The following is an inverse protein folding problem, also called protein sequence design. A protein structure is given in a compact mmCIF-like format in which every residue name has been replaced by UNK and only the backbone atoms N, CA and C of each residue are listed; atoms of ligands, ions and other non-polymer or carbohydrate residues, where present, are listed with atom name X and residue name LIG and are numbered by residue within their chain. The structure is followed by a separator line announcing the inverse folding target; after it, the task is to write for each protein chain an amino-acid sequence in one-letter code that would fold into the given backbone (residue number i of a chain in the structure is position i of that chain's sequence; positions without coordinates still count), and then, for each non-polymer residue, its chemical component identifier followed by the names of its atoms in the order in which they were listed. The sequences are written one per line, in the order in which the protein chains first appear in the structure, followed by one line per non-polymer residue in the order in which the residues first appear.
data_IF_010628214738
#
_entry.id   IF_010628214738
#
_cell.length_a   1.000
_cell.length_b   1.000
_cell.length_c   1.000
_cell.angle_alpha   90.00
_cell.angle_beta   90.00
_cell.angle_gamma   90.00
#
_symmetry.space_group_name_H-M   'P 1'
#
loop_
_entity.id
_entity.type
_entity.pdbx_description
1 polymer ?
#
# COMPACT_ATOMS: atom_id res chain seq x y z
N UNK A 1 -12.06 -25.28 56.87
CA UNK A 1 -10.94 -26.03 55.76
C UNK A 1 -11.69 -25.99 54.72
N UNK A 2 -12.19 -24.65 53.66
CA UNK A 2 -13.15 -24.20 52.27
C UNK A 2 -12.42 -24.80 51.36
N UNK A 3 -13.72 -25.27 50.61
CA UNK A 3 -13.77 -25.72 49.17
C UNK A 3 -13.07 -24.92 48.10
N UNK A 4 -13.14 -23.67 48.63
CA UNK A 4 -12.42 -22.77 47.97
C UNK A 4 -10.58 -22.81 48.18
N UNK A 5 -9.80 -23.15 48.60
CA UNK A 5 -8.42 -23.28 49.24
C UNK A 5 -7.42 -24.23 47.89
N UNK A 6 -8.47 -25.47 47.21
CA UNK A 6 -7.85 -26.20 46.06
C UNK A 6 -7.86 -25.58 44.96
N UNK A 7 -8.22 -24.42 44.57
CA UNK A 7 -8.24 -23.79 43.24
C UNK A 7 -7.00 -23.17 43.05
N UNK A 8 -5.70 -24.09 42.95
CA UNK A 8 -4.67 -23.55 42.33
C UNK A 8 -4.96 -23.41 40.55
N UNK A 9 -4.44 -21.98 40.37
CA UNK A 9 -3.99 -21.74 39.07
C UNK A 9 -3.28 -22.75 38.51
N UNK A 10 -3.82 -23.04 37.47
CA UNK A 10 -3.52 -24.13 36.36
C UNK A 10 -2.46 -23.17 35.23
N UNK A 11 -2.49 -21.88 35.27
CA UNK A 11 -1.69 -20.93 34.91
C UNK A 11 -0.59 -21.01 35.06
N UNK A 12 0.94 -21.56 34.54
CA UNK A 12 2.12 -20.98 34.95
C UNK A 12 2.70 -19.82 34.62
N UNK A 13 3.27 -19.20 35.93
CA UNK A 13 4.14 -17.92 35.69
C UNK A 13 4.66 -17.83 34.29
N UNK A 14 4.81 -16.46 34.06
CA UNK A 14 5.95 -16.22 32.65
C UNK A 14 6.76 -16.80 32.56
N UNK A 15 7.79 -17.09 33.72
CA UNK A 15 9.02 -17.76 33.63
C UNK A 15 8.85 -19.48 33.08
N UNK A 16 7.72 -19.71 33.27
CA UNK A 16 7.37 -21.37 33.16
C UNK A 16 6.36 -21.55 32.00
N UNK A 17 6.19 -20.43 31.17
CA UNK A 17 5.03 -20.62 30.17
C UNK A 17 5.71 -19.48 28.47
N UNK A 18 7.16 -20.00 28.15
CA UNK A 18 7.71 -19.68 27.29
C UNK A 18 7.03 -20.45 26.36
N UNK A 19 6.47 -19.80 24.89
CA UNK A 19 6.04 -20.51 23.90
C UNK A 19 7.06 -20.93 23.21
N UNK A 20 7.03 -22.05 22.47
CA UNK A 20 7.86 -22.39 20.83
C UNK A 20 8.15 -21.68 20.22
N UNK A 21 7.86 -20.66 19.17
CA UNK A 21 7.88 -19.42 18.63
C UNK A 21 8.69 -18.85 19.33
N UNK A 22 8.99 -18.13 20.45
CA UNK A 22 9.66 -17.54 21.22
C UNK A 22 11.19 -17.68 21.79
N UNK A 23 11.71 -18.86 21.51
CA UNK A 23 13.01 -19.81 21.21
C UNK A 23 13.64 -19.70 19.89
N UNK A 24 11.89 -19.14 18.81
CA UNK A 24 12.93 -18.97 17.51
C UNK A 24 13.96 -17.89 17.41
N UNK A 25 15.07 -17.66 16.76
CA UNK A 25 15.58 -16.50 16.54
C UNK A 25 15.33 -15.26 16.10
N UNK A 26 13.99 -15.09 16.24
CA UNK A 26 13.11 -13.94 15.60
C UNK A 26 12.73 -13.01 16.89
N UNK A 27 13.49 -11.84 17.05
CA UNK A 27 13.47 -10.85 18.02
C UNK A 27 12.76 -9.85 18.26
N UNK A 28 11.65 -10.00 16.79
CA UNK A 28 10.37 -9.18 16.29
C UNK A 28 9.01 -9.90 16.51
N UNK A 29 8.56 -8.96 17.01
CA UNK A 29 6.94 -9.63 17.01
C UNK A 29 6.38 -9.64 15.91
N UNK A 30 5.83 -10.31 15.01
CA UNK A 30 4.97 -10.63 13.86
C UNK A 30 4.14 -10.06 13.79
N UNK A 31 3.63 -8.46 13.79
CA UNK A 31 2.71 -7.83 13.19
C UNK A 31 2.19 -8.09 12.23
N UNK A 32 0.62 -7.40 11.96
CA UNK A 32 -0.03 -7.30 10.88
C UNK A 32 0.19 -5.87 10.07
N UNK A 33 1.30 -5.41 10.18
CA UNK A 33 1.50 -4.03 10.23
C UNK A 33 3.04 -3.43 9.01
N UNK A 34 3.41 -2.79 8.71
CA UNK A 34 4.54 -2.41 7.76
C UNK A 34 5.63 -2.36 8.73
N UNK A 35 5.42 -2.43 9.94
CA UNK A 35 7.38 -2.03 10.95
C UNK A 35 7.22 -3.16 12.07
N UNK A 36 8.45 -3.88 12.35
CA UNK A 36 8.32 -4.79 13.36
C UNK A 36 8.81 -4.20 14.40
N UNK A 37 7.83 -4.45 15.60
CA UNK A 37 8.58 -4.83 17.00
C UNK A 37 9.16 -4.93 17.52
N UNK A 38 10.11 -4.70 18.66
CA UNK A 38 11.03 -5.57 19.59
C UNK A 38 10.36 -5.71 20.73
N UNK A 39 10.28 -6.87 21.07
CA UNK A 39 9.59 -7.51 22.17
C UNK A 39 9.93 -7.20 23.54
N UNK A 40 10.74 -6.28 23.87
CA UNK A 40 11.33 -5.52 24.97
C UNK A 40 10.95 -3.91 25.24
N UNK A 41 10.41 -3.37 24.12
CA UNK A 41 10.55 -2.07 24.00
C UNK A 41 8.62 -1.74 23.84
N UNK A 42 7.93 -1.76 25.15
CA UNK A 42 6.13 -1.83 25.20
C UNK A 42 5.86 -0.27 24.36
N UNK A 43 5.18 -0.28 23.80
CA UNK A 43 4.48 0.99 23.09
C UNK A 43 3.40 1.54 24.01
N UNK A 44 3.35 1.12 24.73
CA UNK A 44 1.76 1.37 25.93
C UNK A 44 1.67 0.11 27.10
N UNK A 45 1.69 0.92 28.12
CA UNK A 45 0.79 0.29 29.15
C UNK A 45 -0.86 0.45 29.34
N UNK A 46 -1.65 -0.91 29.24
CA UNK A 46 -2.91 -1.00 29.39
C UNK A 46 -3.23 -1.59 30.75
N UNK A 47 -4.18 -0.77 31.51
CA UNK A 47 -4.63 -0.96 32.77
C UNK A 47 -6.28 -1.69 32.70
N UNK A 48 -6.85 -1.66 33.88
CA UNK A 48 -8.62 -2.10 34.18
C UNK A 48 -9.17 -0.99 33.31
N UNK A 49 -10.03 -1.42 32.31
CA UNK A 49 -10.77 -0.01 31.75
C UNK A 49 -10.47 0.28 30.77
N UNK A 50 -9.41 -0.07 29.84
CA UNK A 50 -8.67 0.06 28.48
C UNK A 50 -8.94 -0.63 27.49
N UNK A 51 -9.04 -0.32 26.07
CA UNK A 51 -9.35 -0.78 25.22
C UNK A 51 -8.35 -1.09 23.93
N UNK A 52 -8.20 -2.24 23.80
CA UNK A 52 -7.41 -2.50 22.39
C UNK A 52 -7.91 -3.43 21.82
N UNK A 53 -7.40 -3.42 20.41
CA UNK A 53 -7.65 -4.36 19.04
C UNK A 53 -8.99 -3.70 18.13
N UNK A 54 -9.78 -2.12 18.82
CA UNK A 54 -10.26 -1.34 18.45
C UNK A 54 -10.28 -1.19 16.76
N UNK A 55 -8.70 -0.89 17.10
CA UNK A 55 -8.16 -0.32 15.17
C UNK A 55 -8.54 -1.08 14.54
N UNK A 56 -7.99 -2.72 14.72
CA UNK A 56 -8.77 -3.66 13.64
C UNK A 56 -9.84 -3.35 13.57
N UNK A 57 -10.91 -3.78 13.79
CA UNK A 57 -12.56 -3.57 14.29
C UNK A 57 -12.91 -2.42 13.48
N UNK A 58 -12.25 -1.68 13.25
CA UNK A 58 -13.03 -0.08 13.19
C UNK A 58 -12.55 0.19 11.66
N UNK A 59 -11.14 -0.55 11.30
CA UNK A 59 -10.27 -0.12 9.94
C UNK A 59 -10.25 -1.29 9.15
N UNK A 60 -10.74 -2.33 9.31
CA UNK A 60 -10.11 -3.63 8.63
C UNK A 60 -9.05 -3.92 8.50
N UNK A 61 -8.09 -3.01 9.06
CA UNK A 61 -6.58 -3.43 8.70
C UNK A 61 -6.08 -4.21 9.94
N UNK A 62 -5.22 -5.29 9.67
CA UNK A 62 -4.56 -6.10 10.35
C UNK A 62 -4.13 -5.25 12.00
N UNK A 63 -3.39 -6.58 12.83
CA UNK A 63 -3.46 -5.78 14.16
C UNK A 63 -2.11 -4.99 14.16
N UNK A 64 -2.29 -4.43 14.50
CA UNK A 64 -0.72 -3.01 15.27
C UNK A 64 0.20 -3.07 16.05
N UNK A 65 -0.42 -3.53 16.76
CA UNK A 65 0.53 -4.26 18.06
C UNK A 65 0.17 -5.53 19.06
N UNK A 66 0.79 -6.13 19.16
CA UNK A 66 0.63 -7.35 19.84
C UNK A 66 0.02 -6.41 21.51
N UNK A 67 -0.86 -7.58 22.15
CA UNK A 67 -0.92 -7.27 23.83
C UNK A 67 -0.50 -8.28 24.53
N UNK A 68 -0.14 -8.18 25.48
CA UNK A 68 0.45 -9.57 26.28
C UNK A 68 0.41 -8.62 28.09
N UNK A 69 -0.91 -10.16 28.28
CA UNK A 69 -1.17 -9.82 30.22
C UNK A 69 0.32 -10.14 30.52
N UNK A 70 0.32 -8.89 31.32
CA UNK A 70 1.77 -9.16 32.58
C UNK A 70 1.39 -9.81 33.89
N UNK A 71 0.09 -9.77 33.88
CA UNK A 71 -0.37 -10.89 35.45
C UNK A 71 -2.07 -11.15 34.50
N UNK A 72 -2.21 -11.46 35.59
CA UNK A 72 -3.54 -12.56 35.76
C UNK A 72 -4.68 -11.40 35.36
N UNK A 73 -5.46 -11.18 33.72
CA UNK A 73 -6.28 -10.31 33.37
C UNK A 73 -7.33 -10.92 33.04
N UNK A 74 -8.60 -10.26 32.97
CA UNK A 74 -10.03 -10.45 32.71
C UNK A 74 -10.05 -9.55 31.80
N UNK A 75 -10.20 -10.32 30.17
CA UNK A 75 -11.12 -9.17 29.23
C UNK A 75 -12.31 -9.38 29.00
N UNK A 76 -12.98 -8.48 28.66
CA UNK A 76 -14.37 -8.28 27.94
C UNK A 76 -13.85 -8.41 26.48
N UNK A 77 -14.37 -9.48 25.87
CA UNK A 77 -14.17 -9.46 24.36
C UNK A 77 -15.86 -8.47 23.63
N UNK A 78 -15.70 -7.85 22.69
CA UNK A 78 -16.17 -7.09 21.92
C UNK A 78 -16.25 -7.16 20.21
N UNK A 79 -17.49 -8.00 19.75
CA UNK A 79 -17.86 -7.96 18.28
C UNK A 79 -17.66 -6.71 18.08
N UNK A 80 -17.04 -6.52 16.26
CA UNK A 80 -17.30 -5.23 15.22
C UNK A 80 -18.56 -4.33 15.51
N UNK A 81 -19.72 -5.42 15.41
CA UNK A 81 -21.24 -5.14 15.34
C UNK A 81 -21.59 -3.66 16.53
N UNK A 82 -21.36 -4.91 17.64
CA UNK A 82 -21.29 -4.15 19.56
C UNK A 82 -20.46 -2.89 19.08
N UNK A 83 -19.41 -3.10 19.04
CA UNK A 83 -18.52 -1.52 19.09
C UNK A 83 -19.02 -0.57 17.49
N UNK A 84 -19.11 -0.72 16.43
CA UNK A 84 -19.91 0.21 15.40
C UNK A 84 -21.23 1.18 16.58
N UNK A 85 -21.72 0.37 16.61
CA UNK A 85 -23.21 0.96 17.77
C UNK A 85 -22.72 1.92 18.93
N UNK A 86 -21.58 1.04 19.98
CA UNK A 86 -21.32 2.10 20.56
C UNK A 86 -20.28 3.76 20.10
N UNK A 87 -19.51 3.25 19.09
CA UNK A 87 -19.17 4.96 18.27
C UNK A 87 -20.55 5.73 17.87
N UNK A 88 -21.66 5.18 17.50
CA UNK A 88 -22.77 5.84 17.35
C UNK A 88 -22.98 7.03 18.99
N UNK A 89 -22.52 6.48 20.00
CA UNK A 89 -22.70 7.79 21.22
C UNK A 89 -21.18 8.51 20.92
N UNK A 90 -21.56 10.15 21.35
CA UNK A 90 -20.84 10.84 20.70
C UNK A 90 -19.18 10.84 22.02
N UNK A 91 -19.71 10.41 23.55
CA UNK A 91 -19.49 10.32 24.88
C UNK A 91 -18.34 8.72 24.18
N UNK A 92 -18.64 8.02 24.23
CA UNK A 92 -18.00 6.79 23.87
C UNK A 92 -16.65 6.73 22.78
N UNK A 93 -16.95 7.80 21.65
CA UNK A 93 -16.23 8.36 20.64
C UNK A 93 -15.30 8.92 21.04
N UNK A 94 -15.32 10.16 21.89
CA UNK A 94 -14.36 11.19 22.40
C UNK A 94 -13.46 10.30 23.22
N UNK A 95 -13.73 9.32 24.22
CA UNK A 95 -13.06 8.53 25.01
C UNK A 95 -11.72 7.94 24.18
N UNK A 96 -12.46 7.20 23.22
CA UNK A 96 -11.71 6.61 21.74
C UNK A 96 -10.60 6.89 21.49
N UNK A 97 -11.21 8.11 20.43
CA UNK A 97 -10.50 9.43 20.10
C UNK A 97 -9.02 9.90 21.14
N UNK A 98 -9.20 10.18 22.12
CA UNK A 98 -8.18 10.78 23.25
C UNK A 98 -7.94 9.17 23.54
N UNK A 99 -8.02 8.01 23.71
CA UNK A 99 -6.69 6.70 24.11
C UNK A 99 -6.26 7.04 23.34
N UNK A 100 -6.58 7.46 21.88
CA UNK A 100 -5.71 7.04 20.61
C UNK A 100 -4.94 8.45 20.70
N UNK A 101 -5.48 9.45 20.83
CA UNK A 101 -4.11 10.44 20.98
C UNK A 101 -3.23 10.61 21.90
N UNK A 102 -3.54 9.59 23.40
CA UNK A 102 -2.71 9.77 24.34
C UNK A 102 -1.81 8.48 23.57
N UNK A 103 -2.06 7.28 23.16
CA UNK A 103 -1.28 6.33 22.95
C UNK A 103 -0.69 6.03 21.84
N UNK A 104 -1.25 6.52 20.71
CA UNK A 104 -0.71 5.95 19.48
C UNK A 104 -0.31 7.18 18.63
N UNK A 105 -1.01 8.31 18.41
CA UNK A 105 -0.06 9.52 17.76
C UNK A 105 1.93 9.41 18.12
N UNK A 106 1.86 9.17 18.86
CA UNK A 106 3.83 9.42 19.08
C UNK A 106 4.19 8.14 18.34
N UNK A 107 3.35 6.71 18.28
CA UNK A 107 4.32 6.01 17.62
C UNK A 107 3.80 6.09 15.95
N UNK A 108 2.82 6.67 15.84
CA UNK A 108 2.32 6.90 14.49
C UNK A 108 3.11 8.00 13.88
N UNK A 109 3.39 9.22 14.65
CA UNK A 109 4.14 10.43 13.95
C UNK A 109 5.96 10.00 14.04
N UNK A 110 5.82 9.17 14.78
CA UNK A 110 7.49 8.96 15.19
C UNK A 110 7.63 7.69 13.76
N UNK A 111 6.66 6.81 13.38
CA UNK A 111 7.16 5.99 12.26
C UNK A 111 7.29 6.42 10.42
N UNK A 112 6.64 8.24 10.58
CA UNK A 112 6.88 8.73 9.18
C UNK A 112 8.66 9.48 9.66
N UNK A 113 9.30 9.03 8.68
CA UNK A 113 10.64 8.99 8.60
C UNK A 113 11.55 10.44 8.53
N UNK A 114 10.38 11.55 8.07
CA UNK A 114 10.74 12.98 8.57
C UNK A 114 10.37 13.71 10.20
N UNK A 115 9.53 13.14 10.99
CA UNK A 115 9.20 13.32 11.65
C UNK A 115 9.93 12.61 13.02
N UNK A 116 10.69 11.62 12.71
CA UNK A 116 11.61 11.05 13.60
C UNK A 116 12.31 12.08 14.93
N UNK A 117 12.69 13.02 14.29
CA UNK A 117 13.60 13.84 14.47
C UNK A 117 12.33 14.64 16.12
N UNK A 118 11.29 15.06 16.05
CA UNK A 118 10.20 15.93 16.76
C UNK A 118 10.85 15.37 17.86
N UNK A 119 11.17 16.22 19.27
CA UNK A 119 10.93 15.96 20.44
C UNK A 119 9.69 15.72 21.06
N UNK A 120 9.77 15.07 22.50
CA UNK A 120 8.52 14.42 23.23
C UNK A 120 7.85 15.75 23.23
N UNK A 121 8.27 16.72 24.07
CA UNK A 121 7.89 17.84 24.63
C UNK A 121 6.73 18.32 22.94
N UNK A 122 7.31 18.22 21.91
CA UNK A 122 6.09 18.58 20.85
C UNK A 122 5.17 17.73 20.32
N UNK A 123 5.58 16.48 20.35
CA UNK A 123 4.73 15.17 20.02
C UNK A 123 3.32 15.74 20.99
N UNK A 124 3.84 16.08 22.41
CA UNK A 124 2.97 16.73 23.92
C UNK A 124 2.36 17.38 23.46
N UNK A 125 2.95 18.63 22.30
CA UNK A 125 2.21 19.75 22.11
C UNK A 125 1.07 20.13 20.97
N UNK A 126 1.16 18.67 20.48
CA UNK A 126 0.77 18.29 18.74
C UNK A 126 -0.59 17.78 19.66
N UNK A 127 -0.16 16.40 20.92
CA UNK A 127 -1.01 15.36 20.96
C UNK A 127 -3.06 16.10 21.11
N UNK A 128 -2.80 17.09 22.05
CA UNK A 128 -4.39 17.92 22.24
C UNK A 128 -4.70 18.52 20.94
N UNK A 129 -3.88 19.07 20.26
CA UNK A 129 -3.91 20.29 19.47
C UNK A 129 -4.80 19.18 17.30
N UNK A 130 -4.26 18.07 17.66
CA UNK A 130 -4.46 17.43 16.40
C UNK A 130 -5.73 16.68 16.12
N UNK A 131 -6.48 16.67 15.08
CA UNK A 131 -7.85 16.44 14.77
C UNK A 131 -7.82 14.77 13.62
N UNK A 132 -8.21 13.91 14.35
CA UNK A 132 -8.64 13.07 13.52
C UNK A 132 -9.80 12.81 13.14
N UNK A 133 -9.56 12.56 11.17
CA UNK A 133 -10.38 12.94 10.39
C UNK A 133 -10.74 11.46 10.18
N UNK A 134 -12.07 11.40 9.45
CA UNK A 134 -12.93 10.03 9.32
C UNK A 134 -13.23 10.34 7.45
N UNK A 135 -12.82 9.81 7.03
CA UNK A 135 -13.55 9.79 5.16
C UNK A 135 -14.19 8.51 4.81
N UNK A 136 -15.09 8.70 4.20
CA UNK A 136 -15.87 7.44 3.76
C UNK A 136 -15.10 7.18 2.04
N UNK A 137 -15.44 6.17 1.23
CA UNK A 137 -14.77 5.70 -0.17
C UNK A 137 -15.32 6.97 -1.06
N UNK A 138 -14.83 7.93 -1.64
CA UNK A 138 -15.34 8.70 -2.67
C UNK A 138 -15.21 9.97 -2.16
N UNK A 139 -14.96 9.95 -0.89
CA UNK A 139 -15.39 11.75 -0.17
C UNK A 139 -14.29 12.58 -0.35
N UNK A 140 -14.18 13.28 -0.79
CA UNK A 140 -13.51 14.17 -1.07
C UNK A 140 -12.14 15.09 0.32
N UNK A 141 -10.81 15.21 0.46
CA UNK A 141 -10.71 15.84 1.65
C UNK A 141 -10.09 17.20 1.62
N UNK A 142 -9.55 17.45 0.49
CA UNK A 142 -9.24 19.13 0.30
C UNK A 142 -9.17 18.96 -1.53
N UNK A 143 -10.23 20.01 -1.60
CA UNK A 143 -9.81 20.16 -3.59
C UNK A 143 -8.74 21.02 -3.75
N UNK A 144 -8.21 20.94 -5.26
CA UNK A 144 -7.53 21.78 -5.62
C UNK A 144 -7.98 23.07 -6.31
N UNK A 145 -6.80 24.03 -5.94
CA UNK A 145 -7.40 25.69 -5.97
C UNK A 145 -7.83 26.14 -4.19
N UNK A 146 -8.42 25.07 -3.44
CA UNK A 146 -8.57 25.49 -1.93
C UNK A 146 -7.32 26.03 -1.44
N UNK A 147 -7.79 27.02 -0.37
CA UNK A 147 -6.88 27.63 0.84
C UNK A 147 -5.87 26.22 0.97
N UNK A 148 -5.02 26.07 1.10
CA UNK A 148 -4.36 25.37 1.92
C UNK A 148 -4.08 25.62 3.93
N UNK A 149 -5.36 25.31 4.30
CA UNK A 149 -5.41 25.09 5.67
C UNK A 149 -4.82 24.24 6.55
N UNK A 150 -4.18 23.48 6.30
CA UNK A 150 -3.80 22.31 7.39
C UNK A 150 -3.18 21.37 6.26
N UNK A 151 -1.82 20.44 7.19
CA UNK A 151 -1.20 18.94 6.85
C UNK A 151 -2.21 17.74 7.22
N UNK A 152 -2.09 17.02 6.67
CA UNK A 152 -2.47 15.53 6.56
C UNK A 152 -2.17 14.56 6.45
N UNK A 153 -1.55 13.90 7.94
CA UNK A 153 -1.08 12.27 7.83
C UNK A 153 -1.96 11.27 7.56
N UNK A 154 -1.70 10.45 6.68
CA UNK A 154 -2.46 9.29 6.29
C UNK A 154 -2.22 8.02 7.62
N UNK A 155 -3.27 7.49 8.21
CA UNK A 155 -3.37 6.69 9.33
C UNK A 155 -3.69 5.20 8.50
N UNK A 156 -4.64 5.95 7.75
CA UNK A 156 -5.66 4.72 7.47
C UNK A 156 -6.10 4.68 5.92
N UNK A 157 -6.07 3.78 5.41
CA UNK A 157 -6.49 3.59 3.98
C UNK A 157 -5.63 4.45 2.76
N UNK A 158 -6.29 4.91 1.53
CA UNK A 158 -5.78 5.23 0.55
C UNK A 158 -6.31 6.50 0.21
N UNK A 159 -5.27 7.22 -0.18
CA UNK A 159 -6.03 8.53 -0.73
C UNK A 159 -5.77 8.88 -2.24
N UNK A 160 -6.11 9.03 -3.17
CA UNK A 160 -5.79 9.51 -4.25
C UNK A 160 -5.51 11.13 -4.75
N UNK A 161 -4.59 11.26 -4.74
CA UNK A 161 -4.02 12.58 -5.08
C UNK A 161 -4.33 12.83 -6.73
N UNK A 162 -5.41 13.89 -7.22
CA UNK A 162 -5.61 14.20 -9.04
C UNK A 162 -5.64 15.40 -8.98
N UNK A 163 -4.87 16.16 -10.21
CA UNK A 163 -5.30 17.31 -10.87
C UNK A 163 -6.37 17.37 -11.52
N UNK A 164 -6.96 18.23 -11.91
CA UNK A 164 -8.43 18.54 -13.00
C UNK A 164 -7.60 19.39 -14.00
N UNK A 165 -8.13 18.70 -15.40
CA UNK A 165 -7.34 19.44 -16.80
C UNK A 165 -8.22 19.49 -17.16
N UNK A 166 -8.14 20.27 -18.51
CA UNK A 166 -9.05 19.98 -19.69
C UNK A 166 -8.49 18.99 -20.60
N UNK A 167 -10.10 17.91 -20.32
CA UNK A 167 -10.21 16.53 -20.53
C UNK A 167 -10.32 15.56 -19.43
N UNK A 168 -9.87 16.00 -18.42
CA UNK A 168 -10.41 15.11 -17.44
C UNK A 168 -9.83 15.17 -15.54
N UNK A 169 -9.32 14.02 -14.93
CA UNK A 169 -8.66 13.71 -13.78
C UNK A 169 -7.51 13.63 -14.17
N UNK A 170 -6.22 13.60 -13.97
CA UNK A 170 -4.84 13.44 -14.02
C UNK A 170 -4.78 12.99 -12.57
N UNK A 171 -4.39 11.91 -12.58
CA UNK A 171 -4.27 11.33 -11.27
C UNK A 171 -2.44 11.19 -11.34
N UNK A 172 -1.60 12.10 -10.02
CA UNK A 172 -0.61 12.16 -9.51
C UNK A 172 -0.08 11.24 -8.75
N UNK A 173 -0.55 10.43 -7.75
CA UNK A 173 -0.40 9.81 -6.83
C UNK A 173 -1.14 9.43 -6.15
N UNK A 174 -0.64 8.10 -5.11
CA UNK A 174 -1.40 7.67 -4.30
C UNK A 174 -0.63 7.14 -2.99
N UNK A 175 -1.55 7.89 -2.14
CA UNK A 175 -0.91 7.59 -0.33
C UNK A 175 -1.43 6.64 0.24
N UNK A 176 -0.92 5.60 0.76
CA UNK A 176 -1.21 4.80 1.97
C UNK A 176 -0.76 5.45 3.37
N UNK A 177 -1.18 4.21 4.34
CA UNK A 177 -0.75 4.89 5.41
C UNK A 177 0.67 5.10 5.60
N UNK A 178 0.62 6.19 6.89
CA UNK A 178 2.78 6.32 6.82
C UNK A 178 2.69 7.83 6.14
N UNK A 179 2.01 7.87 4.70
CA UNK A 179 2.09 8.85 3.58
C UNK A 179 1.23 9.91 3.92
N UNK A 180 1.42 11.09 4.08
CA UNK A 180 1.00 12.35 3.61
C UNK A 180 1.16 13.32 2.69
N UNK A 181 0.16 14.11 2.96
CA UNK A 181 0.06 15.60 2.27
C UNK A 181 -0.40 17.00 2.72
N UNK A 182 -0.45 17.77 1.47
CA UNK A 182 -0.64 19.11 2.23
C UNK A 182 0.18 20.09 2.31
N UNK A 183 1.51 19.56 2.28
CA UNK A 183 2.96 20.07 2.21
C UNK A 183 3.41 21.26 1.47
N UNK A 184 2.32 21.17 0.19
CA UNK A 184 3.07 21.80 -1.04
C UNK A 184 2.28 23.36 -0.68
N UNK A 185 1.30 22.97 -0.66
CA UNK A 185 -0.07 24.00 -0.16
C UNK A 185 0.60 25.67 0.51
N UNK A 186 1.03 24.28 2.25
CA UNK A 186 1.37 25.31 3.12
C UNK A 186 2.75 25.91 3.52
N UNK A 187 3.61 25.41 2.33
CA UNK A 187 4.75 25.66 1.99
C UNK A 187 5.60 26.69 1.09
N UNK A 188 4.35 26.73 0.03
CA UNK A 188 4.15 27.90 -1.20
C UNK A 188 3.57 28.96 -0.37
N UNK A 189 4.30 30.02 -1.27
CA UNK A 189 3.62 31.36 -1.23
C UNK A 189 2.35 31.95 -1.63
N UNK A 190 2.07 31.08 -2.34
CA UNK A 190 0.71 31.41 -2.63
C UNK A 190 -0.78 30.44 -1.98
N UNK A 191 -0.29 29.82 -0.77
CA UNK A 191 -0.97 29.42 -0.13
C UNK A 191 -2.18 28.28 -0.33
N UNK A 192 -1.83 27.54 -1.81
CA UNK A 192 -2.94 27.10 -2.24
C UNK A 192 -2.99 25.65 -2.14
N UNK A 193 -3.95 24.57 -2.52
CA UNK A 193 -3.70 22.97 -2.99
C UNK A 193 -3.66 23.06 -4.53
N UNK A 194 -2.61 22.48 -4.73
CA UNK A 194 -2.17 22.19 -6.25
C UNK A 194 -2.66 20.88 -6.48
N UNK A 195 -3.17 20.38 -5.91
CA UNK A 195 -3.87 19.00 -6.35
C UNK A 195 -5.28 18.59 -5.47
N UNK A 196 -6.38 17.50 -5.99
CA UNK A 196 -7.36 17.16 -4.90
C UNK A 196 -7.34 16.10 -4.70
N UNK A 197 -7.16 15.84 -3.04
CA UNK A 197 -7.35 15.10 -2.49
C UNK A 197 -8.29 13.78 -2.12
N UNK A 198 -8.50 12.79 -2.72
CA UNK A 198 -9.61 12.09 -2.69
C UNK A 198 -9.61 10.72 -1.65
N UNK A 199 -10.83 10.22 -0.88
CA UNK A 199 -10.71 8.94 -0.26
C UNK A 199 -11.20 7.89 -1.44
N UNK A 200 -10.36 6.81 -1.08
CA UNK A 200 -10.57 5.15 -2.23
C UNK A 200 -11.11 4.44 -1.34
N UNK A 201 -11.07 4.54 -0.08
CA UNK A 201 -11.37 3.39 0.91
C UNK A 201 -11.70 4.22 1.70
N UNK A 202 -12.27 3.45 3.56
CA UNK A 202 -12.05 4.17 4.70
C UNK A 202 -10.85 4.56 5.25
N UNK A 203 -10.64 6.16 4.97
CA UNK A 203 -9.45 6.58 5.39
C UNK A 203 -9.45 7.49 6.88
N UNK A 204 -8.25 7.53 7.17
CA UNK A 204 -8.17 8.01 8.95
C UNK A 204 -7.22 8.96 8.22
N UNK A 205 -7.37 10.16 8.72
CA UNK A 205 -5.91 11.25 8.74
C UNK A 205 -5.61 11.79 10.27
N UNK A 206 -4.13 11.84 10.15
CA UNK A 206 -4.36 13.59 11.60
C UNK A 206 -4.59 14.36 10.75
N UNK A 207 -4.71 15.23 10.87
CA UNK A 207 -4.80 16.51 10.80
C UNK A 207 -4.21 17.63 11.65
N UNK A 208 -3.66 18.39 11.24
CA UNK A 208 -2.75 19.12 11.74
C UNK A 208 -2.90 20.44 11.37
N UNK A 209 -3.09 21.91 11.54
CA UNK A 209 -3.52 22.97 11.38
C UNK A 209 -2.43 23.38 10.77
N UNK A 210 -3.16 25.00 10.27
CA UNK A 210 -1.78 25.57 9.21
C UNK A 210 -0.85 26.09 10.46
N UNK A 211 -1.43 26.46 11.42
CA UNK A 211 -0.33 27.34 12.66
C UNK A 211 -0.01 26.50 12.97
N UNK A 212 -0.24 24.77 13.42
CA UNK A 212 0.64 24.20 14.07
C UNK A 212 1.80 23.54 13.29
N UNK A 213 1.10 23.23 11.80
CA UNK A 213 2.23 22.90 10.72
C UNK A 213 3.23 23.81 10.84
N UNK A 214 3.00 25.47 10.61
CA UNK A 214 4.07 26.36 11.06
C UNK A 214 5.17 26.75 11.71
N UNK A 215 4.32 25.88 13.09
CA UNK A 215 5.03 26.30 14.64
C UNK A 215 5.78 25.05 14.68
N UNK A 216 5.76 23.82 14.06
CA UNK A 216 6.73 22.35 13.22
C UNK A 216 7.46 22.98 12.70
N UNK A 217 7.42 23.13 11.77
CA UNK A 217 8.53 23.76 10.45
C UNK A 217 9.70 24.75 11.03
N UNK A 218 8.89 25.59 11.71
CA UNK A 218 9.89 26.90 12.61
C UNK A 218 10.74 26.54 13.58
N UNK A 219 10.15 25.66 14.35
CA UNK A 219 10.79 24.85 15.27
C UNK A 219 11.86 23.70 15.14
N UNK A 220 12.03 23.05 13.74
CA UNK A 220 12.65 21.96 13.44
C UNK A 220 13.11 22.26 11.93
N UNK A 221 14.25 23.06 12.12
CA UNK A 221 14.35 22.96 10.57
C UNK A 221 15.01 22.06 9.74
N UNK A 222 15.28 20.89 10.08
CA UNK A 222 15.26 20.12 9.40
C UNK A 222 14.00 18.97 8.89
N UNK A 223 13.31 19.18 9.70
CA UNK A 223 12.09 18.95 9.04
C UNK A 223 11.39 19.46 7.95
N UNK A 224 11.51 20.87 7.87
CA UNK A 224 11.64 22.27 7.14
C UNK A 224 12.31 21.85 5.84
N UNK A 225 13.49 21.36 5.85
CA UNK A 225 14.52 21.56 4.59
C UNK A 225 13.99 19.70 4.06
N UNK A 226 13.56 19.16 5.03
CA UNK A 226 12.76 17.42 4.41
C UNK A 226 11.82 17.50 3.57
N UNK A 227 11.01 18.80 4.14
CA UNK A 227 9.41 18.85 3.54
C UNK A 227 9.47 19.96 1.98
N UNK A 228 11.01 20.87 1.89
CA UNK A 228 10.77 21.47 1.13
C UNK A 228 11.45 20.21 -0.34
N UNK A 229 11.88 19.42 0.07
CA UNK A 229 12.55 19.08 -0.72
C UNK A 229 12.00 17.81 -1.63
N UNK A 230 10.98 17.42 -0.46
CA UNK A 230 9.69 15.88 -0.88
C UNK A 230 8.61 17.31 -2.34
N UNK A 231 8.78 18.79 -1.25
CA UNK A 231 7.68 19.22 -2.30
C UNK A 231 8.10 19.44 -3.47
N UNK A 232 9.50 19.83 -3.30
CA UNK A 232 10.19 20.14 -4.59
C UNK A 232 9.99 18.96 -5.89
N UNK A 233 10.34 17.83 -5.35
CA UNK A 233 10.35 16.61 -6.40
C UNK A 233 8.83 16.31 -6.38
N UNK A 234 8.18 16.21 -6.27
CA UNK A 234 6.99 16.14 -6.09
C UNK A 234 6.17 16.99 -7.41
N UNK A 235 6.52 18.24 -7.22
CA UNK A 235 6.30 19.63 -7.90
C UNK A 235 6.72 19.12 -9.45
N UNK A 236 8.12 18.21 -9.71
CA UNK A 236 8.98 18.39 -11.14
C UNK A 236 8.64 17.00 -11.63
N UNK A 237 7.89 16.60 -10.72
CA UNK A 237 7.57 14.93 -10.98
C UNK A 237 6.20 15.67 -11.91
N UNK A 238 5.46 15.84 -11.02
CA UNK A 238 3.80 16.65 -11.74
C UNK A 238 4.10 17.24 -13.04
N UNK A 239 4.73 18.55 -13.00
CA UNK A 239 5.44 18.61 -14.59
C UNK A 239 5.67 18.18 -15.30
N UNK A 240 6.78 16.76 -14.79
CA UNK A 240 7.04 15.94 -16.17
C UNK A 240 6.01 14.89 -16.28
N UNK A 241 5.32 14.97 -16.17
CA UNK A 241 3.73 14.16 -15.73
C UNK A 241 3.11 14.52 -17.09
N UNK A 242 2.98 15.85 -16.81
CA UNK A 242 2.72 16.86 -17.97
C UNK A 242 3.07 16.84 -19.17
N UNK A 243 3.92 17.30 -19.37
CA UNK A 243 4.97 17.66 -20.51
C UNK A 243 4.63 16.35 -21.41
N UNK A 244 5.06 15.13 -20.66
CA UNK A 244 4.24 14.06 -21.64
C UNK A 244 2.77 13.31 -22.44
N UNK A 245 2.04 13.88 -21.94
CA UNK A 245 0.42 14.03 -22.34
C UNK A 245 0.68 15.22 -23.41
N UNK A 246 1.46 16.09 -23.73
CA UNK A 246 1.29 17.15 -24.78
C UNK A 246 1.27 16.50 -25.97
N UNK A 247 2.07 15.61 -26.56
CA UNK A 247 2.40 14.84 -27.83
C UNK A 247 1.58 13.79 -28.37
N UNK A 248 0.59 13.22 -28.02
CA UNK A 248 0.30 11.84 -28.64
C UNK A 248 -1.37 12.48 -28.98
N UNK A 249 -2.35 11.85 -30.09
CA UNK A 249 -3.49 11.51 -30.29
C UNK A 249 -4.11 10.66 -29.24
N UNK A 250 -4.26 11.18 -28.24
CA UNK A 250 -4.77 10.81 -26.98
C UNK A 250 -6.04 9.50 -26.37
N UNK A 251 -7.00 10.04 -27.37
CA UNK A 251 -8.66 9.48 -26.46
C UNK A 251 -8.80 8.04 -26.65
N UNK A 252 -8.08 7.28 -27.71
CA UNK A 252 -8.31 5.96 -27.29
C UNK A 252 -7.04 5.45 -26.47
N UNK A 253 -5.97 5.87 -26.44
CA UNK A 253 -4.85 5.56 -25.24
C UNK A 253 -5.20 6.13 -23.67
N UNK A 254 -5.83 6.94 -23.76
CA UNK A 254 -6.05 7.19 -22.12
C UNK A 254 -7.52 6.62 -21.79
N UNK A 255 -8.54 6.20 -22.67
CA UNK A 255 -9.47 5.37 -22.39
C UNK A 255 -9.63 4.36 -22.05
N UNK A 256 -8.24 3.64 -22.02
CA UNK A 256 -7.58 2.11 -21.85
C UNK A 256 -6.68 2.24 -21.26
N UNK A 257 -6.70 3.07 -19.94
CA UNK A 257 -5.40 2.83 -18.97
C UNK A 257 -3.75 2.57 -19.63
N UNK A 258 -3.34 2.76 -20.82
CA UNK A 258 -2.17 2.25 -21.36
C UNK A 258 -0.86 3.65 -20.90
N UNK A 259 -1.54 4.83 -20.41
CA UNK A 259 -0.63 5.71 -19.16
C UNK A 259 -0.22 4.96 -18.24
N UNK A 260 -0.88 4.34 -17.44
CA UNK A 260 -1.11 4.19 -15.91
C UNK A 260 -0.02 2.97 -16.14
N UNK A 261 0.24 2.06 -16.60
CA UNK A 261 1.24 0.91 -17.02
C UNK A 261 2.43 1.50 -16.62
N UNK A 262 3.41 0.94 -15.71
CA UNK A 262 4.63 0.83 -15.95
C UNK A 262 5.42 -0.21 -17.09
N UNK A 263 4.67 -1.29 -17.14
CA UNK A 263 5.37 -2.69 -17.74
C UNK A 263 4.18 -3.39 -18.48
N UNK A 264 3.70 -3.47 -20.22
CA UNK A 264 2.96 -3.67 -20.90
C UNK A 264 3.73 -5.12 -21.27
N UNK A 265 3.16 -5.99 -21.35
CA UNK A 265 3.20 -7.28 -22.52
C UNK A 265 2.65 -6.94 -23.71
N UNK A 266 3.73 -7.05 -24.94
CA UNK A 266 3.32 -6.82 -26.20
C UNK A 266 3.97 -7.59 -26.74
N UNK A 267 3.29 -8.25 -27.88
CA UNK A 267 3.31 -9.14 -28.83
C UNK A 267 3.28 -8.47 -29.98
N UNK A 268 4.56 -8.35 -30.91
CA UNK A 268 4.30 -8.08 -32.30
C UNK A 268 4.10 -9.37 -33.06
N UNK A 269 3.07 -8.97 -33.59
CA UNK A 269 2.20 -10.38 -34.43
C UNK A 269 2.81 -10.34 -36.03
N UNK A 270 3.46 -9.56 -36.18
CA UNK A 270 4.13 -9.97 -37.75
C UNK A 270 5.17 -10.50 -37.24
N UNK A 271 5.89 -11.06 -36.02
CA UNK A 271 6.67 -11.61 -35.95
C UNK A 271 6.38 -13.47 -35.02
N UNK A 272 5.29 -13.31 -34.07
CA UNK A 272 4.57 -13.81 -33.47
C UNK A 272 3.75 -15.45 -33.89
N UNK A 273 4.19 -16.33 -34.30
CA UNK A 273 3.90 -17.51 -34.66
C UNK A 273 3.00 -18.71 -33.34
N UNK A 274 2.44 -17.58 -32.61
CA UNK A 274 1.97 -18.78 -31.51
C UNK A 274 2.33 -19.79 -31.14
N UNK A 275 3.22 -19.89 -31.05
CA UNK A 275 3.78 -21.04 -30.25
C UNK A 275 3.76 -21.50 -28.73
N UNK A 276 3.08 -20.58 -28.42
CA UNK A 276 2.77 -20.59 -26.79
C UNK A 276 4.20 -21.12 -25.71
N UNK A 277 5.51 -20.21 -26.25
CA UNK A 277 6.79 -20.74 -25.61
C UNK A 277 6.77 -19.45 -24.53
N UNK A 278 5.93 -18.20 -24.71
CA UNK A 278 5.65 -17.10 -23.56
C UNK A 278 4.79 -17.43 -22.69
N UNK A 279 3.76 -18.57 -22.67
CA UNK A 279 2.84 -18.90 -21.83
C UNK A 279 2.92 -20.25 -21.08
N UNK A 280 4.50 -21.07 -21.47
CA UNK A 280 5.01 -22.60 -20.92
C UNK A 280 5.93 -21.65 -20.09
N UNK A 281 6.33 -20.91 -20.57
CA UNK A 281 7.44 -20.68 -19.63
C UNK A 281 7.48 -19.60 -18.47
N UNK A 282 5.98 -18.96 -18.85
CA UNK A 282 5.09 -18.26 -17.21
C UNK A 282 4.73 -19.12 -16.74
N UNK A 283 4.03 -20.25 -17.23
CA UNK A 283 3.74 -21.40 -16.20
C UNK A 283 4.64 -22.32 -15.17
N UNK A 284 5.53 -22.19 -15.82
CA UNK A 284 6.80 -22.91 -15.22
C UNK A 284 7.81 -22.79 -14.30
N UNK A 285 7.79 -21.04 -14.85
CA UNK A 285 8.19 -19.77 -13.71
C UNK A 285 7.18 -19.78 -12.50
N UNK A 286 6.44 -20.56 -12.06
CA UNK A 286 5.04 -19.84 -11.39
C UNK A 286 4.01 -21.08 -11.28
N UNK A 287 4.40 -22.01 -10.61
CA UNK A 287 3.82 -23.34 -10.20
C UNK A 287 3.04 -23.79 -11.22
N UNK A 288 3.25 -23.70 -12.32
CA UNK A 288 2.10 -24.63 -13.13
C UNK A 288 1.24 -23.45 -13.90
N UNK A 289 1.25 -22.60 -12.98
CA UNK A 289 0.10 -21.69 -13.60
C UNK A 289 0.80 -20.07 -14.37
N UNK A 290 0.02 -19.78 -15.13
CA UNK A 290 0.50 -18.45 -16.73
C UNK A 290 -0.38 -17.57 -15.69
N UNK A 291 0.50 -16.53 -15.43
CA UNK A 291 0.14 -14.78 -15.15
C UNK A 291 -0.23 -13.68 -16.28
N UNK A 292 -0.13 -14.62 -17.50
CA UNK A 292 0.04 -14.22 -19.21
C UNK A 292 -1.58 -14.59 -20.02
N UNK A 293 -2.28 -13.95 -20.24
CA UNK A 293 -3.28 -14.34 -21.35
C UNK A 293 -3.05 -13.60 -22.60
N UNK A 294 -2.90 -14.53 -23.79
CA UNK A 294 -2.43 -13.60 -25.01
C UNK A 294 -3.79 -13.55 -25.47
N UNK A 295 -4.09 -12.68 -25.12
CA UNK A 295 -5.51 -11.73 -25.58
C UNK A 295 -5.64 -10.08 -25.01
N UNK A 296 -6.01 -9.72 -25.72
CA UNK A 296 -5.84 -8.04 -24.86
C UNK A 296 -6.28 -7.11 -26.29
N UNK A 297 -5.75 -6.15 -26.10
CA UNK A 297 -5.65 -4.85 -26.99
C UNK A 297 -5.10 -5.34 -28.11
N UNK A 298 -5.46 -4.73 -29.26
CA UNK A 298 -4.49 -4.86 -30.56
C UNK A 298 -4.51 -3.45 -31.00
N UNK A 299 -3.27 -3.07 -31.34
CA UNK A 299 -2.63 -1.77 -31.68
C UNK A 299 -1.92 -2.14 -32.96
N UNK A 300 -2.19 -1.35 -34.15
CA UNK A 300 -1.07 -1.87 -35.00
C UNK A 300 -1.24 -3.26 -35.38
N UNK A 301 0.21 -3.56 -35.78
CA UNK A 301 0.79 -5.26 -35.61
C UNK A 301 0.78 -5.65 -34.04
N UNK A 302 0.74 -4.56 -33.14
CA UNK A 302 0.93 -5.80 -31.73
C UNK A 302 -0.38 -5.84 -30.76
N UNK A 303 0.03 -6.89 -30.19
CA UNK A 303 -1.03 -6.89 -29.20
C UNK A 303 -0.59 -6.65 -27.74
N UNK A 304 -1.08 -6.01 -26.89
CA UNK A 304 -1.17 -5.77 -25.81
C UNK A 304 -2.05 -7.30 -24.85
N UNK A 305 -0.93 -7.77 -24.28
CA UNK A 305 -1.32 -9.33 -23.73
C UNK A 305 -1.71 -8.38 -22.56
N UNK A 306 -3.11 -9.17 -22.20
CA UNK A 306 -3.42 -9.16 -20.42
C UNK A 306 -2.85 -9.97 -19.91
N UNK A 307 -1.99 -9.15 -19.15
CA UNK A 307 -1.08 -9.30 -17.93
C UNK A 307 -0.82 -8.16 -16.97
N UNK A 308 -0.39 -8.51 -15.61
CA UNK A 308 -0.14 -7.10 -14.56
C UNK A 308 0.49 -6.45 -15.72
N UNK A 309 0.43 -4.98 -15.53
CA UNK A 309 0.78 -3.74 -16.48
C UNK A 309 1.58 -3.34 -15.32
N UNK A 310 1.93 -3.67 -14.23
CA UNK A 310 2.13 -2.92 -13.54
C UNK A 310 2.14 -1.57 -13.03
N UNK A 311 0.69 -0.81 -12.76
CA UNK A 311 0.17 0.29 -12.97
C UNK A 311 1.15 1.33 -12.11
N UNK A 312 1.05 2.45 -12.22
CA UNK A 312 1.68 3.35 -11.51
C UNK A 312 0.47 3.66 -10.53
N UNK A 313 -0.62 3.65 -10.85
CA UNK A 313 -1.70 3.30 -9.86
C UNK A 313 -2.18 1.88 -9.94
N UNK A 314 -1.91 1.05 -8.57
CA UNK A 314 -2.34 0.32 -8.36
C UNK A 314 -3.95 -0.02 -7.62
N UNK A 315 -4.84 0.58 -8.30
CA UNK A 315 -5.85 0.15 -8.05
C UNK A 315 -6.24 -1.09 -7.03
N UNK A 316 -5.61 -1.98 -7.80
CA UNK A 316 -6.21 -3.47 -6.93
C UNK A 316 -5.13 -4.12 -5.91
N UNK A 317 -4.56 -2.79 -5.29
CA UNK A 317 -3.46 -2.69 -3.69
C UNK A 317 -4.95 -2.42 -2.66
N UNK A 318 -5.95 -1.41 -3.65
CA UNK A 318 -7.09 -0.85 -2.25
C UNK A 318 -7.70 -1.66 -1.95
N UNK A 319 -7.72 -1.75 -0.42
CA UNK A 319 -8.92 -2.34 0.26
C UNK A 319 -8.41 -3.82 0.17
N UNK A 320 -7.19 -4.66 -0.05
CA UNK A 320 -6.61 -5.58 0.64
C UNK A 320 -6.88 -6.10 1.89
N UNK A 321 -7.40 -6.81 2.94
CA UNK A 321 -7.48 -7.14 3.91
C UNK A 321 -6.66 -7.09 5.38
N UNK A 322 -5.59 -7.85 4.10
CA UNK A 322 -4.14 -8.59 5.13
C UNK A 322 -2.82 -8.39 4.28
N UNK A 323 -2.85 -6.89 3.62
CA UNK A 323 -1.72 -6.50 2.81
C UNK A 323 -1.12 -7.12 2.12
N UNK A 324 -1.99 -8.71 1.39
CA UNK A 324 -0.88 -9.59 1.07
C UNK A 324 -0.30 -8.54 -0.25
N UNK A 325 -1.57 -7.94 -1.06
CA UNK A 325 -0.81 -7.01 -2.35
C UNK A 325 -0.24 -5.74 -2.31
N UNK A 326 0.94 -5.98 -2.61
CA UNK A 326 1.81 -4.44 -2.40
C UNK A 326 3.22 -4.32 -3.37
N UNK A 327 3.31 -3.49 -3.36
CA UNK A 327 4.25 -2.58 -4.10
C UNK A 327 5.92 -2.34 -3.33
N UNK A 328 6.90 -3.18 -4.03
CA UNK A 328 8.35 -3.20 -3.49
C UNK A 328 8.57 -1.79 -3.65
N UNK A 329 9.93 -1.89 -3.07
CA UNK A 329 10.92 -0.04 -3.23
C UNK A 329 11.36 -0.29 -4.89
N UNK A 330 11.41 -1.42 -5.49
CA UNK A 330 11.64 -1.35 -6.76
C UNK A 330 9.98 -1.03 -7.89
N UNK A 331 9.32 -0.88 -7.23
CA UNK A 331 8.37 -0.36 -7.86
C UNK A 331 7.12 -1.42 -8.66
N UNK A 332 7.51 -2.66 -8.07
CA UNK A 332 6.38 -3.68 -8.67
C UNK A 332 5.12 -4.37 -7.47
N UNK A 333 4.45 -4.16 -8.38
CA UNK A 333 2.86 -4.96 -7.81
C UNK A 333 3.28 -6.58 -7.70
N UNK A 334 3.08 -7.05 -6.17
CA UNK A 334 3.75 -8.65 -5.98
C UNK A 334 2.37 -8.63 -4.92
N UNK A 335 1.41 -10.03 -5.16
CA UNK A 335 0.96 -11.05 -3.95
C UNK A 335 1.75 -11.81 -3.33
N UNK A 336 2.07 -12.12 -2.14
CA UNK A 336 2.39 -12.65 -1.23
C UNK A 336 1.61 -13.71 -0.50
N UNK A 337 2.35 -14.49 -0.32
CA UNK A 337 1.76 -15.64 -0.24
C UNK A 337 0.76 -16.08 1.44
N UNK A 338 0.74 -14.75 2.00
CA UNK A 338 -0.28 -14.85 2.97
C UNK A 338 -1.34 -14.62 2.41
N UNK A 339 -1.71 -14.48 0.95
CA UNK A 339 -2.71 -13.77 0.27
C UNK A 339 -4.08 -15.10 1.03
N UNK A 340 -5.35 -14.10 1.42
CA UNK A 340 -6.23 -15.17 1.97
C UNK A 340 -7.55 -15.14 0.97
N UNK A 341 -7.21 -14.90 -0.72
CA UNK A 341 -8.03 -15.18 -1.94
C UNK A 341 -9.55 -14.84 -1.70
N UNK A 342 -8.97 -13.29 -1.07
CA UNK A 342 -11.03 -13.14 -1.08
C UNK A 342 -11.35 -12.38 -2.65
N UNK A 343 -10.72 -11.85 -3.36
CA UNK A 343 -10.70 -11.40 -4.90
C UNK A 343 -10.76 -9.89 -4.88
N UNK A 344 -10.75 -9.34 -3.71
CA UNK A 344 -11.07 -7.81 -3.67
C UNK A 344 -10.12 -7.17 -5.18
N UNK A 345 -8.53 -7.74 -5.12
CA UNK A 345 -7.86 -7.26 -5.38
C UNK A 345 -8.00 -7.35 -7.08
N UNK A 346 -8.95 -8.63 -7.78
CA UNK A 346 -9.11 -9.02 -8.92
C UNK A 346 -10.30 -7.84 -9.55
N UNK A 347 -11.25 -7.62 -8.27
CA UNK A 347 -12.60 -6.85 -8.90
C UNK A 347 -11.82 -5.24 -8.85
N UNK A 348 -10.58 -4.95 -7.90
CA UNK A 348 -10.19 -3.56 -8.24
C UNK A 348 -9.49 -3.55 -9.40
N UNK A 349 -8.81 -4.38 -10.07
CA UNK A 349 -8.19 -4.47 -11.65
C UNK A 349 -9.06 -3.93 -12.36
N UNK A 350 -8.88 -2.84 -12.98
CA UNK A 350 -9.29 -2.22 -14.33
C UNK A 350 -9.57 -2.81 -15.36
N UNK A 351 -8.18 -3.93 -15.42
CA UNK A 351 -7.97 -4.67 -16.93
C UNK A 351 -7.97 -6.11 -16.90
N UNK A 352 -8.56 -6.43 -15.13
CA UNK A 352 -8.73 -8.25 -15.36
C UNK A 352 -7.38 -8.88 -15.42
N UNK A 353 -6.54 -8.17 -15.29
CA UNK A 353 -5.27 -9.07 -14.81
C UNK A 353 -4.41 -9.44 -13.91
N UNK A 354 -5.66 -10.01 -12.71
CA UNK A 354 -5.21 -10.79 -11.63
C UNK A 354 -6.62 -11.68 -11.12
N UNK A 355 -6.04 -13.02 -11.42
CA UNK A 355 -7.08 -14.12 -11.03
C UNK A 355 -7.24 -14.99 -9.81
N UNK A 356 -7.88 -15.14 -9.60
CA UNK A 356 -7.94 -16.59 -8.31
C UNK A 356 -7.54 -17.89 -8.84
N UNK A 357 -6.57 -18.61 -8.28
CA UNK A 357 -6.37 -20.06 -8.46
C UNK A 357 -6.49 -21.14 -7.35
N UNK A 358 -6.31 -22.00 -7.01
CA UNK A 358 -6.07 -23.24 -6.60
C UNK A 358 -4.91 -23.85 -6.28
N UNK A 359 -4.21 -23.38 -5.02
CA UNK A 359 -3.12 -23.81 -4.38
C UNK A 359 -3.35 -24.88 -3.58
N UNK A 360 -2.17 -26.28 -3.59
CA UNK A 360 -2.03 -27.21 -2.65
C UNK A 360 -1.45 -26.64 -1.58
N UNK A 361 -1.76 -26.97 -0.46
CA UNK A 361 -0.88 -26.84 1.06
C UNK A 361 0.15 -28.04 1.00
N UNK A 362 1.18 -27.69 1.77
CA UNK A 362 1.79 -29.17 2.17
C UNK A 362 1.06 -30.10 3.41
N UNK A 363 0.58 -30.66 3.15
CA UNK A 363 -0.33 -31.98 4.08
C UNK A 363 0.84 -32.05 5.36
N UNK A 364 0.41 -31.53 6.39
CA UNK A 364 0.79 -31.75 7.93
C UNK A 364 0.33 -33.38 8.49
N UNK A 365 0.90 -34.04 7.35
CA UNK A 365 0.91 -36.03 7.89
C UNK A 365 -0.13 -36.72 8.19
N UNK A 366 -1.82 -35.75 7.64
CA UNK A 366 -2.66 -36.29 7.73
C UNK A 366 -3.29 -36.34 6.32
N UNK A 367 -3.11 -37.55 5.22
CA UNK A 367 -3.52 -37.45 3.87
C UNK A 367 -4.58 -36.37 2.99
N UNK A 368 -5.15 -36.08 3.53
CA UNK A 368 -5.77 -34.84 3.09
C UNK A 368 -4.87 -33.34 2.50
N UNK A 369 -4.65 -33.31 1.43
CA UNK A 369 -4.36 -31.62 0.71
C UNK A 369 -4.75 -30.81 1.29
N UNK A 370 -5.18 -29.86 2.28
CA UNK A 370 -6.18 -28.72 2.03
C UNK A 370 -5.90 -27.74 1.10
N UNK A 371 -6.70 -27.31 0.03
CA UNK A 371 -6.24 -25.97 -0.95
C UNK A 371 -7.03 -24.82 -0.77
N UNK A 372 -6.25 -23.96 -0.90
CA UNK A 372 -6.46 -22.85 -0.57
C UNK A 372 -6.37 -21.82 -1.74
N UNK A 373 -7.31 -20.72 -1.90
CA UNK A 373 -7.08 -19.75 -2.84
C UNK A 373 -6.74 -18.59 -2.84
N UNK A 374 -5.98 -18.33 -3.83
CA UNK A 374 -5.03 -17.51 -4.07
C UNK A 374 -5.15 -16.52 -4.86
N UNK A 375 -4.97 -14.96 -5.13
CA UNK A 375 -5.02 -14.18 -6.08
C UNK A 375 -3.18 -14.18 -6.70
N UNK A 376 -3.60 -14.48 -8.41
CA UNK A 376 -1.75 -14.28 -8.85
C UNK A 376 -2.31 -13.44 -9.96
N UNK A 377 -0.83 -12.57 -9.70
CA UNK A 377 -0.58 -11.43 -10.69
C UNK A 377 0.72 -11.44 -11.36
N UNK A 378 1.05 -10.79 -12.76
CA UNK A 378 2.44 -11.17 -13.00
C UNK A 378 3.60 -10.41 -12.50
N UNK A 379 4.44 -10.68 -11.50
CA UNK A 379 5.17 -9.97 -10.80
C UNK A 379 7.04 -9.81 -11.51
N UNK A 380 6.34 -10.05 -12.77
CA UNK A 380 7.65 -9.35 -13.76
C UNK A 380 9.17 -10.50 -13.56
N UNK A 381 9.00 -11.41 -13.17
CA UNK A 381 9.77 -12.45 -12.51
C UNK A 381 10.65 -11.85 -12.03
N UNK A 382 10.84 -10.72 -10.48
CA UNK A 382 11.54 -10.03 -9.57
C UNK A 382 12.57 -11.06 -10.15
N UNK A 383 12.63 -12.67 -9.58
CA UNK A 383 13.94 -13.27 -9.29
C UNK A 383 14.89 -13.13 -10.35
N UNK A 384 14.74 -12.91 -11.62
CA UNK A 384 15.76 -13.23 -12.86
C UNK A 384 15.88 -11.83 -13.71
N UNK A 385 16.41 -11.87 -14.33
CA UNK A 385 17.23 -10.86 -15.13
C UNK A 385 15.94 -9.99 -15.93
N UNK A 386 15.83 -11.17 -16.68
CA UNK A 386 14.26 -10.85 -17.52
C UNK A 386 13.24 -11.84 -17.30
N UNK A 387 11.92 -11.01 -17.71
CA UNK A 387 10.93 -11.93 -17.97
C UNK A 387 10.73 -13.35 -18.17
N UNK A 388 10.74 -14.40 -17.90
CA UNK A 388 10.78 -15.81 -18.70
C UNK A 388 9.62 -15.74 -19.74
N UNK A 389 8.22 -14.85 -19.87
CA UNK A 389 7.88 -14.69 -21.51
C UNK A 389 8.74 -14.12 -22.79
N UNK A 390 9.26 -13.36 -22.06
CA UNK A 390 9.93 -12.74 -23.10
C UNK A 390 11.40 -13.64 -23.63
N UNK A 391 12.15 -13.55 -22.59
CA UNK A 391 13.37 -14.57 -23.03
C UNK A 391 12.94 -16.14 -23.75
N UNK A 392 11.76 -16.44 -23.06
CA UNK A 392 11.59 -18.17 -23.83
C UNK A 392 10.60 -17.71 -25.38
N UNK A 393 11.13 -16.58 -25.57
CA UNK A 393 9.82 -16.40 -27.11
C UNK A 393 11.30 -16.63 -28.12
N UNK A 394 11.04 -17.29 -29.11
CA UNK A 394 11.98 -18.13 -30.16
C UNK A 394 12.00 -17.17 -31.54
N UNK A 395 10.96 -16.25 -31.48
CA UNK A 395 10.89 -15.25 -32.50
C UNK A 395 11.02 -13.88 -32.45
N UNK A 396 11.36 -13.11 -31.27
CA UNK A 396 11.78 -11.99 -30.45
C UNK A 396 10.37 -11.44 -30.81
N UNK A 397 9.21 -12.04 -30.46
CA UNK A 397 7.78 -11.19 -30.91
C UNK A 397 7.57 -10.43 -29.37
N UNK A 398 7.59 -11.31 -28.05
CA UNK A 398 7.10 -10.57 -26.70
C UNK A 398 8.20 -9.73 -26.42
N UNK A 399 7.93 -8.45 -26.23
CA UNK A 399 8.18 -7.53 -25.67
C UNK A 399 7.69 -7.06 -23.81
N UNK A 400 8.63 -6.64 -22.95
CA UNK A 400 8.04 -6.10 -21.88
C UNK A 400 8.36 -4.37 -22.13
N UNK A 401 7.53 -3.60 -22.36
CA UNK A 401 7.95 -2.55 -22.81
C UNK A 401 7.11 -1.44 -21.34
N UNK A 402 7.62 -0.50 -21.16
CA UNK A 402 7.18 1.03 -21.33
C UNK A 402 6.47 2.07 -21.79
N UNK A 403 5.03 1.88 -21.95
CA UNK A 403 4.05 2.68 -22.98
C UNK A 403 4.38 3.73 -23.67
N UNK A 404 4.66 5.12 -22.59
CA UNK A 404 4.81 6.22 -23.25
C UNK A 404 6.32 6.14 -24.30
N UNK A 405 7.28 5.30 -23.67
CA UNK A 405 8.70 5.41 -24.77
C UNK A 405 8.66 4.29 -25.95
N UNK A 406 7.85 3.60 -25.70
CA UNK A 406 7.54 2.66 -26.73
C UNK A 406 6.62 3.03 -27.75
N UNK A 407 5.41 3.48 -27.18
CA UNK A 407 4.49 4.26 -28.43
C UNK A 407 4.29 5.48 -29.17
N UNK A 408 5.59 5.96 -27.81
CA UNK A 408 5.15 7.93 -28.08
C UNK A 408 5.95 8.11 -29.46
N UNK A 409 6.61 7.49 -29.96
CA UNK A 409 6.92 7.97 -31.57
C UNK A 409 6.30 7.08 -32.58
N UNK A 410 5.90 6.27 -32.12
CA UNK A 410 4.25 5.93 -33.30
C UNK A 410 3.02 6.44 -33.45
N UNK A 411 2.81 7.42 -32.22
CA UNK A 411 1.95 8.40 -32.10
C UNK A 411 2.74 9.60 -32.76
N UNK A 412 4.15 9.71 -33.43
CA UNK A 412 5.03 11.16 -33.61
C UNK A 412 5.50 10.91 -34.77
N UNK A 413 5.36 9.79 -35.61
CA UNK A 413 5.70 9.34 -36.79
C UNK A 413 7.71 9.34 -37.33
N UNK A 414 7.91 8.43 -36.11
CA UNK A 414 9.55 8.05 -36.77
C UNK A 414 9.40 6.73 -36.37
N UNK A 415 10.31 5.92 -36.94
CA UNK A 415 10.94 4.62 -36.62
C UNK A 415 11.59 3.81 -35.18
N UNK A 416 11.35 3.06 -34.44
CA UNK A 416 12.70 2.96 -33.15
C UNK A 416 12.35 1.24 -33.62
N UNK A 417 13.77 0.94 -33.29
CA UNK A 417 14.01 -0.56 -32.95
C UNK A 417 14.25 -0.46 -31.46
N UNK A 418 13.73 -1.73 -31.22
CA UNK A 418 13.46 -2.16 -29.91
C UNK A 418 14.65 -1.93 -28.46
N UNK A 419 14.61 -1.45 -27.29
CA UNK A 419 15.43 -1.28 -26.22
C UNK A 419 15.33 -2.10 -25.45
N UNK A 420 15.94 -2.84 -24.63
CA UNK A 420 16.04 -3.86 -23.97
C UNK A 420 15.47 -3.09 -22.35
N UNK A 421 14.91 -3.73 -22.06
CA UNK A 421 14.73 -2.91 -20.41
C UNK A 421 15.98 -3.43 -19.50
N UNK A 422 16.46 -2.15 -19.08
CA UNK A 422 17.73 -1.80 -18.37
C UNK A 422 17.51 -1.85 -16.69
N UNK A 423 17.53 -3.40 -16.13
CA UNK A 423 17.16 -2.85 -14.94
C UNK A 423 18.53 -1.56 -14.00
N UNK A 424 17.58 -0.99 -13.35
CA UNK A 424 18.65 -0.13 -12.04
C UNK A 424 19.87 -0.88 -11.46
N UNK A 425 20.59 -0.65 -12.06
CA UNK A 425 21.86 -1.46 -11.22
C UNK A 425 22.09 -1.04 -9.91
N UNK A 426 21.43 -2.14 -8.95
CA UNK A 426 21.45 -1.91 -7.55
C UNK A 426 20.93 -2.99 -6.65
N UNK A 427 21.88 -4.17 -7.20
CA UNK A 427 22.08 -5.31 -5.84
C UNK A 427 22.43 -6.44 -6.38
N UNK A 428 24.03 -6.35 -6.82
CA UNK A 428 24.85 -7.41 -6.76
C UNK A 428 25.71 -6.86 -5.71
N UNK A 429 25.13 -7.49 -4.44
CA UNK A 429 26.36 -7.69 -3.56
C UNK A 429 25.64 -8.64 -2.15
N UNK A 430 25.66 -9.52 -1.94
CA UNK A 430 25.45 -10.20 -0.59
C UNK A 430 25.40 -11.97 -0.78
N UNK A 431 26.23 -12.92 -1.56
CA UNK A 431 26.67 -13.83 -0.93
C UNK A 431 26.75 -14.11 0.94
#
# INVERSE_FOLDING_TARGET
KGFLSKLASKLKPRKEHQREEENTVRKYIQIDAPVDLEYDHPVAKLQAGDLFGEMTCMSFYPRSATVVAAEYTVCLEMLRNVLDVLQKNKTFRSKLDANYRARALETHLKSVPIFSSLTQDFIDYLRDRVELRRFTPGQVICRQGDPAGSFYLVRIGFVKVSEHHPGGELVLSYLARGSYFGEIGLLSDEGIRTATCTALDHVEVVRISREDFLAMVGRFPQVRASLEAVAKERIEENRSRLHNLQNVPVDDFLRQGLMDAQSLLVLDLDRCTRCDQCVKACADAHDGITRLIRDGLRFDHYLVATSCRQCRDPLCMVGCPVGSIRRRNSLEVIIEDWCVGCGLCANNCPYGNINLHEFELPSGGTGQKAKVKKATSCNLCYDHPEPSCVYACPHDAAHRVNPPEFFGEMLGGKEVKAVPYSMSPGMMDRR
#
